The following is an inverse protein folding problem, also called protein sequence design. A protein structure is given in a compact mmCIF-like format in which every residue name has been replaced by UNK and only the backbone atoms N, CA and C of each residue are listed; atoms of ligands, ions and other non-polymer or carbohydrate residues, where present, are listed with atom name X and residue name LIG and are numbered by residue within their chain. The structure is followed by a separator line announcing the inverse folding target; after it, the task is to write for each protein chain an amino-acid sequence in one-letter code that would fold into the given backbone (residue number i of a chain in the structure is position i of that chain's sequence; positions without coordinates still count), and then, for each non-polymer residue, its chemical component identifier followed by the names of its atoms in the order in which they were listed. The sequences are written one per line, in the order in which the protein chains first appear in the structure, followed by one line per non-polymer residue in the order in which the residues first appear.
data_IF_286234065200
#
_entry.id   IF_286234065200
#
_cell.length_a   1.000
_cell.length_b   1.000
_cell.length_c   1.000
_cell.angle_alpha   90.00
_cell.angle_beta   90.00
_cell.angle_gamma   90.00
#
_symmetry.space_group_name_H-M   'P 1'
#
loop_
_entity.id
_entity.type
_entity.pdbx_description
1 polymer ?
#
# COMPACT_ATOMS: atom_id res chain seq x y z
N UNK A 1 4.08 -8.35 -13.15
CA UNK A 1 5.36 -9.11 -11.92
C UNK A 1 5.07 -7.54 -10.95
N UNK A 2 4.60 -7.55 -9.89
CA UNK A 2 4.29 -6.91 -8.84
C UNK A 2 5.03 -6.13 -8.44
N UNK A 3 6.22 -6.18 -8.33
CA UNK A 3 6.80 -4.90 -8.16
C UNK A 3 7.86 -3.79 -9.11
N UNK A 4 7.25 -4.77 -10.36
CA UNK A 4 6.51 -4.10 -11.56
C UNK A 4 6.18 -2.76 -11.36
N UNK A 5 5.24 -2.99 -10.47
CA UNK A 5 3.92 -1.72 -10.47
C UNK A 5 4.36 -1.42 -8.90
N UNK A 6 4.94 -0.61 -8.80
CA UNK A 6 5.91 0.23 -7.81
C UNK A 6 5.42 1.95 -8.46
N UNK A 7 4.81 2.40 -7.61
CA UNK A 7 4.90 4.44 -7.70
C UNK A 7 4.81 4.88 -7.48
N UNK A 8 5.96 5.92 -7.50
CA UNK A 8 6.19 6.98 -6.57
C UNK A 8 6.00 8.36 -7.29
N UNK A 9 4.96 9.04 -6.76
CA UNK A 9 4.83 10.91 -6.77
C UNK A 9 5.28 11.35 -5.92
N UNK A 10 6.21 12.88 -6.31
CA UNK A 10 6.15 13.76 -5.47
C UNK A 10 5.05 14.90 -5.18
N UNK A 11 4.22 14.45 -4.59
CA UNK A 11 3.21 15.51 -4.73
C UNK A 11 3.45 16.83 -3.83
N UNK A 12 2.61 18.04 -4.41
CA UNK A 12 2.75 19.08 -3.81
C UNK A 12 1.62 19.20 -2.36
N UNK A 13 2.06 19.93 -1.58
CA UNK A 13 1.04 20.02 -0.19
C UNK A 13 -0.27 20.59 -0.69
N UNK A 14 -0.58 21.49 -1.49
CA UNK A 14 -1.72 21.86 -2.02
C UNK A 14 -2.64 20.10 -2.91
N UNK A 15 -2.08 19.70 -3.03
CA UNK A 15 -2.94 18.30 -3.83
C UNK A 15 -3.90 17.92 -3.08
N UNK A 16 -3.43 18.20 -1.31
CA UNK A 16 -4.11 17.52 -0.53
C UNK A 16 -4.43 16.20 -0.45
N UNK A 17 -5.00 15.61 0.93
CA UNK A 17 -5.53 14.07 1.04
C UNK A 17 -6.19 13.66 -0.27
N UNK A 18 -6.94 14.19 -0.96
CA UNK A 18 -7.87 13.58 -2.41
C UNK A 18 -6.50 13.62 -3.79
N UNK A 19 -5.67 14.79 -3.35
CA UNK A 19 -4.44 13.98 -4.63
C UNK A 19 -4.02 12.72 -3.86
N UNK A 20 -3.76 12.46 -2.54
CA UNK A 20 -2.67 11.32 -2.43
C UNK A 20 -3.86 10.23 -2.49
N UNK A 21 -5.13 9.88 -2.41
CA UNK A 21 -5.69 9.31 -2.46
C UNK A 21 -6.66 8.94 -4.20
N UNK A 22 -6.53 10.12 -4.82
CA UNK A 22 -6.60 9.78 -6.19
C UNK A 22 -5.48 9.72 -7.02
N UNK A 23 -3.95 9.62 -6.90
CA UNK A 23 -2.57 8.65 -7.01
C UNK A 23 -2.77 7.32 -6.98
N UNK A 24 -3.38 6.71 -5.62
CA UNK A 24 -3.42 5.80 -5.17
C UNK A 24 -4.24 4.37 -5.59
N UNK A 25 -5.49 5.64 -5.95
CA UNK A 25 -6.27 4.70 -7.23
C UNK A 25 -5.78 4.60 -8.40
N UNK A 26 -5.22 5.72 -9.06
CA UNK A 26 -4.76 5.53 -10.42
C UNK A 26 -3.69 4.86 -10.40
N UNK A 27 -2.94 4.65 -9.51
CA UNK A 27 -2.07 3.55 -9.58
C UNK A 27 -2.64 1.92 -9.47
N UNK A 28 -3.70 1.64 -8.93
CA UNK A 28 -4.21 0.74 -8.64
C UNK A 28 -4.63 0.16 -10.42
N UNK A 29 -5.50 1.24 -10.96
CA UNK A 29 -6.15 1.29 -12.09
C UNK A 29 -4.87 0.94 -13.09
N UNK A 30 -4.03 1.33 -13.51
CA UNK A 30 -2.38 1.42 -14.01
C UNK A 30 -1.98 0.01 -14.16
N UNK A 31 -1.82 -0.53 -12.76
CA UNK A 31 -1.78 -1.99 -12.52
C UNK A 31 -2.28 -2.91 -13.51
N UNK A 32 -3.82 -2.75 -13.34
CA UNK A 32 -5.07 -3.43 -12.97
C UNK A 32 -4.63 -5.47 -13.38
N UNK A 33 -5.19 -6.01 -14.52
CA UNK A 33 -4.21 -7.58 -14.07
C UNK A 33 -3.05 -7.97 -13.61
N UNK A 34 -2.30 -6.66 -14.24
CA UNK A 34 -0.74 -6.83 -14.13
C UNK A 34 0.06 -7.70 -12.58
N UNK A 35 -0.69 -7.30 -11.66
CA UNK A 35 -0.09 -7.68 -10.35
C UNK A 35 -0.82 -9.26 -9.73
N UNK A 36 -1.85 -9.58 -10.36
CA UNK A 36 -2.85 -10.80 -10.40
C UNK A 36 -2.78 -10.61 -8.90
N UNK A 37 -4.29 -9.78 -9.11
CA UNK A 37 -5.06 -9.33 -7.81
C UNK A 37 -6.26 -10.10 -7.50
N UNK A 38 -6.64 -10.88 -6.24
CA UNK A 38 -6.42 -9.61 -5.39
C UNK A 38 -4.87 -9.30 -4.58
N UNK A 39 -5.03 -8.10 -4.58
CA UNK A 39 -3.30 -7.52 -4.21
C UNK A 39 -3.57 -7.24 -2.66
N UNK A 40 -2.40 -6.95 -2.07
CA UNK A 40 -1.91 -5.92 -0.83
C UNK A 40 -1.44 -4.75 -1.18
N UNK A 41 -2.30 -3.83 -1.12
CA UNK A 41 -1.63 -2.42 -1.79
C UNK A 41 -0.91 -2.03 -0.48
N UNK A 42 0.42 -1.38 -0.67
CA UNK A 42 1.06 -0.73 0.37
C UNK A 42 1.23 0.38 -0.12
N UNK A 43 0.80 1.62 0.99
CA UNK A 43 1.25 3.14 0.61
C UNK A 43 1.59 3.99 1.52
N UNK A 44 2.69 4.76 1.17
CA UNK A 44 3.63 5.26 1.67
C UNK A 44 3.11 6.60 1.85
N UNK A 45 3.62 7.73 2.79
CA UNK A 45 2.71 9.02 2.83
C UNK A 45 4.01 9.76 3.35
N UNK A 46 4.69 10.62 2.82
CA UNK A 46 5.47 11.70 3.68
C UNK A 46 7.08 11.10 3.49
N UNK A 47 8.04 11.74 4.42
CA UNK A 47 9.25 11.38 4.52
C UNK A 47 9.98 12.22 3.27
N UNK A 48 11.33 11.47 3.24
CA UNK A 48 11.93 11.48 1.51
C UNK A 48 11.40 10.95 0.57
N UNK A 49 11.70 10.70 -0.61
CA UNK A 49 11.55 9.69 -1.79
C UNK A 49 11.64 8.55 -1.42
N UNK A 50 13.06 7.89 -0.91
CA UNK A 50 13.75 6.74 -0.57
C UNK A 50 12.48 6.19 0.69
N UNK A 51 12.60 7.60 1.34
CA UNK A 51 11.88 6.93 2.75
C UNK A 51 10.25 6.13 2.70
N UNK A 52 9.89 7.43 1.46
CA UNK A 52 8.55 6.96 1.04
C UNK A 52 8.35 5.97 0.38
N UNK A 53 9.35 5.19 -0.63
CA UNK A 53 9.04 4.08 -1.37
C UNK A 53 8.98 2.97 -0.49
N UNK A 54 10.44 2.69 0.45
CA UNK A 54 10.67 2.04 1.30
C UNK A 54 9.26 2.10 2.50
N UNK A 55 8.66 2.45 3.09
CA UNK A 55 7.91 2.77 3.52
C UNK A 55 6.35 1.92 3.04
N UNK A 56 6.04 2.26 1.92
CA UNK A 56 5.12 1.46 0.62
C UNK A 56 5.24 0.20 0.69
N UNK A 57 6.82 0.04 0.72
CA UNK A 57 6.84 -1.59 0.77
C UNK A 57 7.00 -2.20 2.03
N UNK A 58 7.21 -1.93 3.06
CA UNK A 58 6.65 -2.24 4.55
C UNK A 58 5.28 -2.22 4.84
N UNK A 59 4.30 -2.02 3.86
CA UNK A 59 2.98 -1.57 3.87
C UNK A 59 2.51 -2.88 3.28
N UNK A 60 2.71 -2.77 2.15
CA UNK A 60 2.27 -3.93 1.17
C UNK A 60 2.53 -5.84 2.33
N UNK A 61 3.85 -5.37 2.99
CA UNK A 61 4.19 -6.65 3.66
C UNK A 61 3.27 -6.96 5.04
N UNK A 62 2.74 -5.73 5.27
CA UNK A 62 1.94 -6.32 6.79
C UNK A 62 0.85 -7.23 6.87
N UNK A 63 0.53 -7.67 7.97
CA UNK A 63 -0.13 -8.52 8.35
C UNK A 63 -1.96 -8.17 7.63
N UNK A 64 -2.73 -8.68 7.10
CA UNK A 64 -4.10 -8.72 6.90
C UNK A 64 -4.74 -8.39 8.58
N UNK A 65 -5.77 -7.56 8.44
CA UNK A 65 -6.10 -6.94 9.53
C UNK A 65 -5.47 -6.53 10.30
N UNK A 66 -4.38 -6.17 10.01
CA UNK A 66 -3.93 -4.76 10.98
C UNK A 66 -4.48 -3.77 10.11
N UNK A 67 -3.69 -2.51 11.14
CA UNK A 67 -4.12 -1.36 10.76
C UNK A 67 -3.20 0.11 10.98
N UNK A 68 -3.25 0.97 10.74
CA UNK A 68 -2.46 2.09 10.99
C UNK A 68 -2.49 2.42 12.23
N UNK A 69 -1.21 2.86 12.85
CA UNK A 69 -1.21 3.36 14.05
C UNK A 69 -1.70 4.75 14.32
N UNK A 70 -1.65 5.39 12.95
CA UNK A 70 -1.94 6.60 13.15
C UNK A 70 -3.57 6.76 12.54
N UNK A 71 -4.33 7.41 13.62
CA UNK A 71 -5.81 7.52 13.25
C UNK A 71 -6.09 7.82 11.86
N UNK A 72 -5.63 8.85 11.35
CA UNK A 72 -5.90 9.24 9.80
C UNK A 72 -5.21 8.29 9.13
N UNK A 73 -4.39 7.65 9.47
CA UNK A 73 -3.67 6.85 8.39
C UNK A 73 -5.07 5.63 8.65
N UNK A 74 -5.58 5.31 9.73
CA UNK A 74 -6.47 3.88 9.92
C UNK A 74 -7.81 4.28 8.94
N UNK A 75 -7.91 5.37 8.94
CA UNK A 75 -9.72 6.05 8.47
C UNK A 75 -8.87 5.97 6.78
N UNK A 76 -7.91 6.32 6.26
CA UNK A 76 -7.15 6.33 5.35
C UNK A 76 -7.45 5.02 4.50
N UNK A 77 -6.69 3.83 5.56
CA UNK A 77 -6.64 2.06 4.89
C UNK A 77 -7.97 1.47 4.68
N UNK A 78 -9.60 2.18 5.58
CA UNK A 78 -10.31 1.65 5.20
C UNK A 78 -10.98 2.62 4.01
N UNK A 79 -11.30 3.98 3.60
CA UNK A 79 -11.53 4.52 2.90
C UNK A 79 -11.01 4.15 1.51
N UNK A 80 -9.59 3.65 1.23
CA UNK A 80 -9.11 3.43 -0.12
C UNK A 80 -9.05 2.08 -0.32
N UNK A 81 -9.33 1.16 1.17
CA UNK A 81 -9.80 -0.24 0.46
C UNK A 81 -10.86 -0.68 -0.04
N UNK A 82 -12.23 0.19 0.46
CA UNK A 82 -13.32 0.57 -0.03
C UNK A 82 -13.44 1.08 -1.62
N UNK A 83 -13.00 1.72 -1.93
CA UNK A 83 -12.32 2.78 -3.35
C UNK A 83 -12.14 1.52 -4.33
N UNK A 84 -11.31 1.06 -3.92
CA UNK A 84 -10.07 0.45 -4.62
C UNK A 84 -11.12 -1.14 -5.08
N UNK A 85 -11.82 -1.69 -4.41
CA UNK A 85 -13.09 -2.88 -4.44
C UNK A 85 -13.74 -2.43 -5.11
N UNK A 86 -14.40 -1.12 -5.45
CA UNK A 86 -15.39 -0.25 -6.38
C UNK A 86 -14.64 -0.53 -7.37
N UNK A 87 -13.60 -0.54 -8.22
CA UNK A 87 -13.07 -0.48 -9.49
C UNK A 87 -13.40 -1.35 -10.27
N UNK A 88 -13.95 -2.45 -9.90
CA UNK A 88 -14.49 -3.60 -10.65
C UNK A 88 -13.52 -4.23 -11.85
N UNK A 89 -12.06 -3.96 -10.77
CA UNK A 89 -10.71 -5.37 -11.78
C UNK A 89 -10.43 -6.42 -11.27
N UNK A 90 -11.11 -6.70 -9.89
CA UNK A 90 -11.63 -8.30 -9.60
C UNK A 90 -10.21 -9.18 -9.71
N UNK A 91 -10.72 -10.20 -9.40
CA UNK A 91 -9.02 -11.32 -8.97
C UNK A 91 -9.49 -11.53 -10.81
N UNK A 92 -7.50 -11.76 -10.80
CA UNK A 92 -6.47 -11.72 -11.83
C UNK A 92 -7.33 -10.56 -12.68
N UNK A 93 -7.70 -9.45 -12.33
CA UNK A 93 -8.43 -8.27 -13.70
C UNK A 93 -9.20 -9.05 -14.70
N UNK A 94 -10.31 -9.85 -13.88
CA UNK A 94 -11.58 -10.41 -14.46
C UNK A 94 -12.82 -9.60 -14.24
N UNK A 95 -12.74 -9.06 -13.40
CA UNK A 95 -13.99 -8.35 -13.20
C UNK A 95 -14.51 -8.69 -11.61
N UNK A 96 -15.31 -8.09 -11.01
CA UNK A 96 -16.10 -8.43 -9.71
C UNK A 96 -15.08 -7.36 -8.48
N UNK A 97 -15.42 -7.44 -7.36
CA UNK A 97 -15.36 -6.68 -5.78
C UNK A 97 -14.26 -6.74 -5.01
N UNK A 98 -13.53 -8.01 -6.05
CA UNK A 98 -12.36 -8.26 -4.96
C UNK A 98 -10.97 -8.11 -5.42
N UNK A 99 -10.44 -6.33 -5.70
CA UNK A 99 -9.57 -5.65 -6.64
C UNK A 99 -8.19 -6.28 -5.22
N UNK A 100 -8.60 -5.56 -4.16
CA UNK A 100 -7.86 -6.10 -3.39
C UNK A 100 -8.11 -6.76 -1.38
N UNK A 101 -7.47 -7.13 -1.35
CA UNK A 101 -7.34 -8.24 -0.03
C UNK A 101 -7.56 -6.70 0.98
N UNK A 102 -6.48 -5.90 1.39
CA UNK A 102 -6.70 -4.40 2.13
C UNK A 102 -5.51 -3.64 1.34
N UNK A 103 -5.68 -2.16 1.66
CA UNK A 103 -4.64 -0.94 1.20
C UNK A 103 -4.36 -0.74 2.83
N UNK A 104 -2.83 -0.96 2.93
CA UNK A 104 -1.98 -0.44 4.29
C UNK A 104 -1.11 0.72 3.64
N UNK A 105 -1.27 1.91 4.85
CA UNK A 105 -0.61 2.99 5.05
C UNK A 105 0.40 2.72 5.40
N UNK A 106 1.72 3.66 5.54
CA UNK A 106 2.29 3.94 6.49
C UNK A 106 2.49 5.41 6.11
N UNK A 107 3.01 6.61 7.45
CA UNK A 107 2.98 7.89 7.66
C UNK A 107 4.20 8.07 7.91
N UNK A 108 4.88 8.74 7.42
CA UNK A 108 6.04 9.96 7.80
C UNK A 108 6.13 11.40 7.96
N UNK A 109 6.72 12.62 8.93
CA UNK A 109 6.60 13.63 8.77
C UNK A 109 7.36 14.23 7.43
N UNK A 110 7.05 15.09 6.90
CA UNK A 110 7.93 15.62 5.83
C UNK A 110 8.23 16.91 5.59
N UNK A 111 9.02 17.54 4.44
CA UNK A 111 9.56 18.86 4.50
C UNK A 111 8.07 19.62 3.99
N UNK A 112 8.03 20.81 4.61
CA UNK A 112 6.30 21.75 4.29
C UNK A 112 6.36 22.11 2.60
N UNK A 113 7.23 22.00 1.70
CA UNK A 113 7.53 22.39 0.13
C UNK A 113 6.69 21.00 -0.66
N UNK A 114 6.35 19.30 0.29
CA UNK A 114 6.63 18.51 -0.30
C UNK A 114 5.63 17.41 0.36
N UNK A 115 5.41 16.23 -0.27
CA UNK A 115 4.73 15.52 0.44
C UNK A 115 4.45 14.02 -0.51
N UNK A 116 5.91 13.39 -0.60
CA UNK A 116 5.88 12.07 -1.50
C UNK A 116 4.85 11.15 -0.97
N UNK A 117 4.39 10.32 -2.01
CA UNK A 117 3.17 9.24 -1.88
C UNK A 117 3.95 8.51 -3.03
N UNK A 118 4.00 6.86 -2.19
CA UNK A 118 4.34 5.96 -2.99
C UNK A 118 3.39 4.75 -2.84
N UNK A 119 3.19 4.04 -3.95
CA UNK A 119 2.57 2.60 -3.73
C UNK A 119 3.38 1.31 -4.09
N UNK A 120 3.58 0.54 -3.40
CA UNK A 120 3.70 -1.09 -3.87
C UNK A 120 2.55 -1.80 -4.03
N UNK A 121 2.26 -2.59 -4.94
CA UNK A 121 1.86 -3.88 -4.99
C UNK A 121 2.78 -5.16 -4.46
N UNK A 122 1.78 -5.84 -3.81
CA UNK A 122 2.07 -7.52 -3.60
C UNK A 122 1.21 -7.86 -3.79
N UNK A 123 1.22 -8.85 -4.90
CA UNK A 123 0.84 -9.86 -5.63
C UNK A 123 -0.34 -11.05 -4.56
N UNK A 124 -0.98 -11.54 -5.37
CA UNK A 124 -1.63 -12.84 -4.45
C UNK A 124 -1.10 -13.89 -4.10
N UNK A 125 0.20 -14.26 -4.02
CA UNK A 125 1.41 -15.16 -4.05
C UNK A 125 2.20 -14.53 -2.72
N UNK A 126 1.82 -13.81 -2.27
CA UNK A 126 1.84 -12.79 -1.28
C UNK A 126 3.47 -13.82 -0.12
N UNK A 127 4.41 -14.00 -0.85
CA UNK A 127 5.59 -14.79 -0.14
C UNK A 127 6.16 -13.89 1.00
N UNK A 128 5.94 -14.23 2.09
CA UNK A 128 6.86 -13.65 2.97
C UNK A 128 7.03 -14.40 4.67
N UNK A 129 7.58 -14.49 5.35
CA UNK A 129 8.05 -14.87 6.14
C UNK A 129 9.19 -13.63 7.69
N UNK A 130 8.46 -14.03 8.84
CA UNK A 130 9.62 -13.68 9.78
C UNK A 130 10.34 -14.61 10.92
N UNK A 131 11.49 -14.37 11.31
CA UNK A 131 11.86 -14.95 12.33
C UNK A 131 12.15 -14.48 13.67
N UNK A 132 12.26 -14.30 14.68
CA UNK A 132 12.41 -13.97 15.49
C UNK A 132 12.86 -14.84 16.64
N UNK A 133 15.09 -13.67 16.85
CA UNK A 133 15.19 -14.27 18.23
C UNK A 133 15.43 -14.18 18.97
N UNK A 134 15.44 -14.88 20.16
CA UNK A 134 15.02 -14.49 21.89
C UNK A 134 16.03 -15.38 22.48
N UNK A 135 16.61 -15.20 23.37
CA UNK A 135 17.50 -16.04 24.43
C UNK A 135 16.78 -16.95 24.71
N UNK A 136 15.77 -17.31 24.65
CA UNK A 136 15.04 -18.97 24.91
C UNK A 136 14.99 -19.24 23.36
N UNK A 137 15.11 -19.37 22.75
CA UNK A 137 14.74 -19.83 21.09
C UNK A 137 14.90 -19.09 19.48
N UNK A 138 14.67 -19.81 18.45
CA UNK A 138 14.24 -19.07 17.57
C UNK A 138 12.47 -19.73 17.27
N UNK A 139 11.82 -18.35 17.21
CA UNK A 139 10.56 -18.45 16.74
C UNK A 139 10.56 -18.02 15.15
N UNK A 140 9.85 -18.96 14.13
CA UNK A 140 9.42 -18.27 12.68
C UNK A 140 7.73 -18.50 12.50
N UNK A 141 7.44 -17.55 11.61
CA UNK A 141 5.89 -17.72 11.35
C UNK A 141 5.81 -16.14 10.47
N UNK A 142 4.69 -15.72 9.95
CA UNK A 142 4.13 -14.38 9.44
C UNK A 142 3.29 -14.06 10.26
#
# INVERSE_FOLDING_TARGET
GSENNSFLKMAIPADGINGVKAFVIDSVVSAGGKTCPPTIVGVGIGGTSEQCVAMAKRAATRALGSVCADEEGAKLEKELTAAVNKLGIGPQGLGGDGTAFAVHVELAHTHITLNPVAVNMQCHSARRARATFTPTGLTYGF
#
